data_IF_441369665648
#
_entry.id   IF_441369665648
#
_cell.length_a   1.000
_cell.length_b   1.000
_cell.length_c   1.000
_cell.angle_alpha   90.00
_cell.angle_beta   90.00
_cell.angle_gamma   90.00
#
_symmetry.space_group_name_H-M   'P 1'
#
loop_
_entity.id
_entity.type
_entity.pdbx_description
1 polymer ?
#
# COMPACT_ATOMS: atom_id res chain seq x y z
N UNK A 1 29.11 21.05 -10.11
CA UNK A 1 29.38 19.72 -8.41
C UNK A 1 28.73 18.55 -9.25
N UNK A 2 29.09 17.42 -9.12
CA UNK A 2 28.46 16.65 -9.82
C UNK A 2 28.04 15.73 -8.06
N UNK A 3 26.84 15.37 -8.30
CA UNK A 3 26.12 14.97 -6.87
C UNK A 3 25.79 12.99 -7.44
N UNK A 4 26.04 12.72 -8.19
CA UNK A 4 25.86 11.46 -8.50
C UNK A 4 26.15 10.30 -8.06
N UNK A 5 25.11 9.47 -7.25
CA UNK A 5 25.58 8.54 -6.55
C UNK A 5 24.96 7.22 -6.59
N UNK A 6 25.39 6.37 -6.12
CA UNK A 6 25.15 4.96 -6.18
C UNK A 6 24.35 4.22 -4.95
N UNK A 7 23.22 3.93 -5.00
CA UNK A 7 22.49 3.14 -4.05
C UNK A 7 21.88 2.12 -4.28
N UNK A 8 22.04 1.05 -3.85
CA UNK A 8 21.06 -0.40 -3.90
C UNK A 8 21.49 -0.57 -5.54
N UNK A 9 22.83 -0.52 -6.20
CA UNK A 9 22.63 -1.08 -7.09
C UNK A 9 22.12 -0.18 -8.29
N UNK A 10 21.40 0.66 -7.74
CA UNK A 10 20.96 2.02 -9.08
C UNK A 10 22.20 2.92 -9.03
N UNK A 11 22.21 3.76 -10.12
CA UNK A 11 22.89 4.90 -10.52
C UNK A 11 21.86 5.75 -10.42
N UNK A 12 21.97 6.84 -9.40
CA UNK A 12 20.75 8.01 -9.24
C UNK A 12 21.43 9.26 -9.18
N UNK A 13 20.98 10.53 -9.96
CA UNK A 13 21.25 11.69 -10.48
C UNK A 13 22.11 12.70 -9.27
N UNK A 14 21.44 12.12 -8.05
CA UNK A 14 21.42 12.98 -6.78
C UNK A 14 21.19 12.15 -5.90
N UNK A 15 21.62 12.01 -4.44
CA UNK A 15 21.39 11.35 -3.36
C UNK A 15 19.86 12.08 -2.37
N UNK A 16 19.11 13.10 -2.63
CA UNK A 16 18.12 13.31 -2.48
C UNK A 16 16.88 13.25 -3.00
N UNK A 17 16.14 12.18 -2.04
CA UNK A 17 15.16 11.40 -2.25
C UNK A 17 13.51 12.04 -1.18
N UNK A 18 12.17 12.10 -2.04
CA UNK A 18 11.44 12.68 -1.60
C UNK A 18 10.99 11.13 -0.44
N UNK A 19 10.38 11.67 1.01
CA UNK A 19 10.30 10.71 2.01
C UNK A 19 8.61 10.32 1.50
N UNK A 20 8.29 9.69 1.88
CA UNK A 20 6.99 8.60 2.15
C UNK A 20 5.68 9.71 2.15
N UNK A 21 4.65 10.11 1.29
CA UNK A 21 4.18 11.19 1.57
C UNK A 21 2.76 11.07 0.50
N UNK A 22 1.93 11.45 0.95
CA UNK A 22 0.59 11.34 -0.79
C UNK A 22 0.88 11.55 -1.63
N UNK A 23 1.64 12.48 -1.95
CA UNK A 23 2.29 12.45 -3.92
C UNK A 23 3.05 11.12 -4.05
N UNK A 24 3.77 9.89 -3.69
CA UNK A 24 3.96 8.52 -4.06
C UNK A 24 2.59 7.38 -4.04
N UNK A 25 1.34 8.11 -2.82
CA UNK A 25 0.23 7.38 -3.03
C UNK A 25 -0.65 6.71 -4.57
N UNK A 26 -0.32 7.98 -5.75
CA UNK A 26 -1.07 8.26 -7.22
C UNK A 26 -0.01 8.51 -7.69
N UNK A 27 -0.57 7.52 -9.45
CA UNK A 27 0.67 7.50 -10.44
C UNK A 27 1.01 9.19 -10.77
N UNK A 28 -0.14 10.36 -10.73
CA UNK A 28 0.22 11.46 -10.65
C UNK A 28 1.11 11.90 -10.14
N UNK A 29 0.81 11.88 -8.62
CA UNK A 29 1.93 12.44 -7.50
C UNK A 29 3.56 12.19 -8.05
N UNK A 30 3.90 10.60 -8.61
CA UNK A 30 4.87 9.61 -8.31
C UNK A 30 5.74 10.69 -10.00
N UNK A 31 4.45 10.72 -11.17
CA UNK A 31 5.38 11.77 -11.88
C UNK A 31 5.69 13.08 -11.98
N UNK A 32 4.78 13.55 -10.73
CA UNK A 32 5.21 15.21 -10.55
C UNK A 32 6.33 15.14 -9.82
N UNK A 33 6.50 14.18 -9.32
CA UNK A 33 8.04 14.26 -8.64
C UNK A 33 9.42 13.68 -9.54
N UNK A 34 8.88 12.62 -10.51
CA UNK A 34 9.59 12.66 -11.26
C UNK A 34 10.01 13.83 -12.46
N UNK A 35 9.26 14.47 -12.72
CA UNK A 35 8.94 16.05 -13.45
C UNK A 35 9.89 16.81 -12.47
N UNK A 36 9.52 16.63 -11.41
CA UNK A 36 10.40 17.38 -10.76
C UNK A 36 11.61 17.68 -10.23
N UNK A 37 12.84 16.36 -10.77
CA UNK A 37 13.77 15.72 -10.74
C UNK A 37 14.11 14.44 -10.10
N UNK A 38 13.17 14.11 -9.45
CA UNK A 38 13.53 13.44 -8.14
C UNK A 38 14.19 11.88 -8.96
N UNK A 39 15.05 11.06 -8.34
CA UNK A 39 15.96 10.31 -8.88
C UNK A 39 15.20 8.50 -8.63
N UNK A 40 14.27 8.82 -7.61
CA UNK A 40 13.67 7.92 -6.42
C UNK A 40 12.72 7.99 -5.57
N UNK A 41 11.68 7.23 -5.52
CA UNK A 41 10.18 7.60 -4.31
C UNK A 41 10.35 6.87 -3.64
N UNK A 42 10.11 7.10 -2.26
CA UNK A 42 9.68 6.13 -1.47
C UNK A 42 8.38 5.66 -0.94
N UNK A 43 8.12 4.43 -1.02
CA UNK A 43 6.54 4.02 -1.02
C UNK A 43 5.89 4.41 0.58
N UNK A 44 4.29 4.79 0.63
CA UNK A 44 3.87 4.43 1.98
C UNK A 44 4.52 3.30 2.94
N UNK A 45 4.40 3.78 3.54
CA UNK A 45 4.95 2.45 4.73
C UNK A 45 3.19 1.40 4.92
N UNK A 46 3.77 0.26 5.47
CA UNK A 46 2.43 -0.95 5.17
C UNK A 46 2.78 -1.04 7.13
N UNK A 47 1.57 -1.12 7.79
CA UNK A 47 1.56 -1.75 9.08
C UNK A 47 0.65 -2.73 9.06
N UNK A 48 1.08 -3.87 9.84
CA UNK A 48 0.30 -5.30 9.70
C UNK A 48 -1.14 -4.51 10.47
N UNK A 49 -1.41 -3.61 11.54
CA UNK A 49 -2.54 -3.95 12.48
C UNK A 49 -3.40 -2.83 11.85
N UNK A 50 -3.24 -2.06 10.39
CA UNK A 50 -3.86 -1.69 9.11
C UNK A 50 -5.06 -3.01 8.48
N UNK A 51 -3.90 -4.11 8.14
CA UNK A 51 -4.24 -4.75 7.62
C UNK A 51 -5.04 -6.19 8.16
N UNK A 52 -4.55 -6.40 9.24
CA UNK A 52 -5.61 -6.88 10.08
C UNK A 52 -6.96 -5.99 10.52
N UNK A 53 -6.80 -5.02 10.93
CA UNK A 53 -8.60 -4.19 10.92
C UNK A 53 -8.92 -4.17 9.48
N UNK A 54 -8.32 -4.25 8.41
CA UNK A 54 -9.11 -4.45 7.23
C UNK A 54 -9.87 -5.67 7.16
N UNK A 55 -9.09 -6.54 6.80
CA UNK A 55 -9.57 -8.24 7.32
C UNK A 55 -10.58 -8.20 8.27
N UNK A 56 -10.48 -7.60 9.24
CA UNK A 56 -11.44 -8.17 10.53
C UNK A 56 -12.71 -7.39 9.83
N UNK A 57 -12.82 -6.03 9.46
CA UNK A 57 -13.94 -5.37 8.68
C UNK A 57 -14.75 -5.94 7.79
N UNK A 58 -14.00 -6.47 6.80
CA UNK A 58 -14.26 -7.22 5.77
C UNK A 58 -15.40 -8.55 6.20
N UNK A 59 -14.32 -9.10 6.94
CA UNK A 59 -14.92 -10.54 7.69
C UNK A 59 -16.32 -9.44 8.04
N UNK A 60 -16.11 -8.95 9.34
CA UNK A 60 -17.45 -8.60 9.81
C UNK A 60 -18.44 -7.80 8.68
N UNK A 61 -18.47 -7.69 7.48
CA UNK A 61 -19.36 -7.02 6.60
C UNK A 61 -20.03 -8.49 6.29
N UNK A 62 -18.88 -9.69 5.85
CA UNK A 62 -19.41 -10.59 4.92
C UNK A 62 -20.36 -11.49 5.59
N UNK A 63 -19.95 -11.62 7.36
CA UNK A 63 -20.79 -12.48 7.96
C UNK A 63 -21.71 -11.76 8.99
N UNK A 64 -22.34 -10.52 8.95
CA UNK A 64 -22.88 -10.17 9.60
C UNK A 64 -24.52 -10.42 9.67
N UNK A 65 -25.37 -10.88 8.22
CA UNK A 65 -26.24 -11.27 7.78
C UNK A 65 -26.08 -13.15 7.48
N UNK A 66 -24.90 -13.48 7.72
CA UNK A 66 -24.75 -15.00 7.60
C UNK A 66 -25.46 -15.82 8.51
N UNK A 67 -25.70 -15.44 9.87
CA UNK A 67 -26.22 -16.24 10.81
C UNK A 67 -27.96 -15.46 10.94
N UNK A 68 -28.53 -14.93 10.01
CA UNK A 68 -29.92 -14.47 10.32
C UNK A 68 -31.18 -15.19 10.28
N UNK A 69 -31.04 -16.78 9.67
CA UNK A 69 -31.91 -17.67 9.20
C UNK A 69 -31.52 -18.85 9.99
N UNK A 70 -32.07 -19.67 10.55
CA UNK A 70 -31.53 -20.76 10.84
C UNK A 70 -31.42 -21.89 9.81
N UNK A 71 -31.56 -21.13 8.90
CA UNK A 71 -31.25 -22.65 7.74
C UNK A 71 -30.12 -22.04 6.76
N UNK A 72 -29.89 -20.78 6.53
CA UNK A 72 -28.71 -20.51 6.21
C UNK A 72 -27.61 -19.88 7.34
N UNK A 73 -26.71 -20.99 7.34
CA UNK A 73 -25.15 -21.17 8.64
C UNK A 73 -24.30 -19.98 7.45
N UNK A 74 -24.42 -19.49 6.26
CA UNK A 74 -23.31 -18.98 6.22
C UNK A 74 -23.57 -18.52 4.19
N UNK A 75 -23.20 -17.17 4.04
CA UNK A 75 -22.78 -17.09 2.51
C UNK A 75 -22.16 -17.82 1.44
N UNK A 76 -20.42 -17.76 2.26
CA UNK A 76 -19.11 -18.61 1.67
C UNK A 76 -18.80 -19.84 2.66
N UNK A 77 -18.11 -20.59 1.90
CA UNK A 77 -17.56 -21.75 2.54
C UNK A 77 -16.61 -21.54 3.39
N UNK A 78 -16.18 -22.04 4.41
CA UNK A 78 -14.68 -21.58 4.75
C UNK A 78 -13.74 -22.37 3.94
N UNK A 79 -12.56 -21.03 3.65
CA UNK A 79 -11.47 -21.14 2.99
C UNK A 79 -10.34 -21.56 4.05
N UNK A 80 -10.44 -22.69 3.94
CA UNK A 80 -9.14 -23.49 4.45
C UNK A 80 -7.94 -23.00 3.75
N UNK A 81 -6.82 -23.07 4.53
CA UNK A 81 -5.73 -22.52 3.83
C UNK A 81 -4.93 -23.82 4.15
#
# INVERSE_FOLDING_TARGET
MDLTTRYLGLTLRHPVVPSASPLTRTLDGIRSLEDAGAPMVIMESLFEEQIDAESNRLDHYLSYGGESFAEALGYFPDLQT
#
